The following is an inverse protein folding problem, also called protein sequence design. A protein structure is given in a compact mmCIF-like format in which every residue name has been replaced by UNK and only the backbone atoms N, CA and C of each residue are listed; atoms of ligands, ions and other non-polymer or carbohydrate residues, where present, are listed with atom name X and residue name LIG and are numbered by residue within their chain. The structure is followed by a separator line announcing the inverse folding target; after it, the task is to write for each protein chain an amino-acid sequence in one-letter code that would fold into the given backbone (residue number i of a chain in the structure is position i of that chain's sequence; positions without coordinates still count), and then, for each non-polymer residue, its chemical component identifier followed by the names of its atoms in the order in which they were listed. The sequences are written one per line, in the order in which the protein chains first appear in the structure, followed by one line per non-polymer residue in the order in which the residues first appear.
data_IF_938609864371
#
_entry.id   IF_938609864371
#
_cell.length_a   1.000
_cell.length_b   1.000
_cell.length_c   1.000
_cell.angle_alpha   90.00
_cell.angle_beta   90.00
_cell.angle_gamma   90.00
#
_symmetry.space_group_name_H-M   'P 1'
#
loop_
_entity.id
_entity.type
_entity.pdbx_description
1 polymer ?
#
# COMPACT_ATOMS: atom_id res chain seq x y z
N UNK A 1 -13.75 6.12 -12.49
CA UNK A 1 -12.74 5.52 -11.97
C UNK A 1 -13.29 4.15 -11.07
N UNK A 2 -13.40 2.82 -10.67
CA UNK A 2 -13.68 2.27 -9.94
C UNK A 2 -12.65 1.85 -9.00
N UNK A 3 -13.01 1.35 -7.48
CA UNK A 3 -11.95 0.67 -7.01
C UNK A 3 -12.67 -0.74 -6.64
N UNK A 4 -12.29 -1.74 -6.64
CA UNK A 4 -12.73 -3.33 -6.20
C UNK A 4 -11.59 -3.80 -5.82
N UNK A 5 -11.52 -5.00 -4.78
CA UNK A 5 -10.90 -6.01 -4.81
C UNK A 5 -10.92 -6.90 -5.71
N UNK A 6 -9.68 -7.16 -5.31
CA UNK A 6 -8.48 -7.70 -6.67
C UNK A 6 -7.69 -9.32 -5.66
N UNK A 7 -7.70 -10.21 -6.64
CA UNK A 7 -6.86 -11.53 -6.31
C UNK A 7 -5.26 -10.58 -6.24
N UNK A 8 -5.01 -11.21 -4.88
CA UNK A 8 -2.96 -11.06 -5.19
C UNK A 8 -2.27 -11.16 -6.34
N UNK A 9 -2.35 -11.86 -7.46
CA UNK A 9 -1.52 -12.27 -8.04
C UNK A 9 -1.96 -11.00 -9.64
N UNK A 10 -3.62 -10.56 -9.44
CA UNK A 10 -3.86 -9.22 -10.38
C UNK A 10 -2.64 -7.79 -10.40
N UNK A 11 -2.26 -8.46 -9.21
CA UNK A 11 -1.35 -7.24 -8.45
C UNK A 11 0.09 -7.37 -9.74
N UNK A 12 0.56 -8.17 -10.03
CA UNK A 12 1.88 -8.31 -10.42
C UNK A 12 2.39 -7.57 -11.36
N UNK A 13 1.80 -7.84 -11.70
CA UNK A 13 2.67 -6.53 -13.24
C UNK A 13 2.59 -5.16 -12.68
N UNK A 14 1.62 -4.92 -12.29
CA UNK A 14 1.90 -3.26 -11.90
C UNK A 14 3.09 -3.21 -10.32
N UNK A 15 3.35 -3.84 -9.81
CA UNK A 15 4.30 -4.43 -8.75
C UNK A 15 5.91 -4.48 -9.68
N UNK A 16 5.66 -5.40 -10.45
CA UNK A 16 6.80 -5.56 -11.37
C UNK A 16 7.15 -4.20 -12.12
N UNK A 17 6.32 -3.08 -12.97
CA UNK A 17 6.86 -2.08 -13.21
C UNK A 17 6.58 -0.82 -12.80
N UNK A 18 6.53 -1.13 -11.52
CA UNK A 18 6.47 0.61 -11.11
C UNK A 18 7.63 0.31 -9.73
N UNK A 19 7.68 -0.78 -8.77
CA UNK A 19 7.94 -1.47 -7.41
C UNK A 19 9.78 -1.94 -7.83
N UNK A 20 9.44 -3.04 -8.83
CA UNK A 20 10.31 -3.68 -9.17
C UNK A 20 10.90 -3.96 -10.65
N UNK A 21 11.04 -2.77 -11.37
CA UNK A 21 11.23 -2.61 -12.49
C UNK A 21 12.25 -3.76 -13.17
N UNK A 22 13.58 -3.83 -12.50
CA UNK A 22 15.07 -4.61 -12.52
C UNK A 22 14.44 -6.38 -11.50
N UNK A 23 13.43 -6.24 -11.84
CA UNK A 23 13.37 -7.87 -10.97
C UNK A 23 12.50 -8.93 -12.30
N UNK A 24 11.93 -9.90 -11.56
CA UNK A 24 10.75 -10.86 -12.15
C UNK A 24 9.74 -10.45 -11.79
N UNK A 25 8.67 -11.14 -12.47
CA UNK A 25 7.31 -11.32 -11.81
C UNK A 25 7.33 -12.39 -10.23
N UNK A 26 7.92 -12.81 -10.15
CA UNK A 26 8.46 -14.42 -8.97
C UNK A 26 8.86 -13.17 -7.89
N UNK A 27 9.51 -11.92 -8.21
CA UNK A 27 9.75 -11.31 -7.09
C UNK A 27 8.48 -10.79 -6.51
N UNK A 28 7.73 -10.48 -7.47
CA UNK A 28 6.57 -9.98 -6.87
C UNK A 28 5.09 -10.25 -6.35
N UNK A 29 5.55 -11.89 -5.71
CA UNK A 29 4.81 -12.73 -5.05
C UNK A 29 5.18 -12.45 -3.53
N UNK A 30 4.44 -11.55 -2.83
CA UNK A 30 4.99 -11.47 -1.35
C UNK A 30 4.21 -12.73 -0.71
N UNK A 31 4.86 -13.34 0.52
CA UNK A 31 4.76 -13.88 1.29
C UNK A 31 2.81 -13.54 2.08
N UNK A 32 3.02 -12.05 2.61
CA UNK A 32 2.02 -11.79 3.17
C UNK A 32 0.91 -11.85 2.45
N UNK A 33 0.80 -11.75 0.54
CA UNK A 33 -0.35 -12.20 0.05
C UNK A 33 -1.10 -13.27 0.26
N UNK A 34 -0.46 -14.31 0.83
CA UNK A 34 -1.29 -15.66 1.82
C UNK A 34 -1.55 -15.42 2.80
N UNK A 35 -2.26 -13.94 3.95
CA UNK A 35 -2.70 -13.82 5.02
C UNK A 35 -3.97 -14.12 4.38
N UNK A 36 -4.96 -15.09 5.14
CA UNK A 36 -5.89 -14.89 4.81
C UNK A 36 -7.30 -13.66 5.89
N UNK A 37 -6.38 -13.20 6.27
CA UNK A 37 -7.29 -11.32 6.87
C UNK A 37 -6.21 -10.69 5.83
N UNK A 38 -5.46 -10.39 5.02
CA UNK A 38 -5.03 -9.89 4.06
C UNK A 38 -6.48 -9.17 2.67
N UNK A 39 -6.18 -8.20 2.23
CA UNK A 39 -6.50 -7.92 1.17
C UNK A 39 -5.67 -7.14 0.08
N UNK A 40 -6.41 -6.90 -1.27
CA UNK A 40 -5.78 -6.23 -2.28
C UNK A 40 -6.97 -5.15 -2.87
N UNK A 41 -6.26 -3.86 -3.34
CA UNK A 41 -7.44 -3.21 -4.27
C UNK A 41 -6.85 -3.08 -5.51
N UNK A 42 -7.80 -2.72 -6.27
CA UNK A 42 -7.31 -2.78 -7.76
C UNK A 42 -8.19 -1.01 -8.23
N UNK A 43 -7.44 -0.17 -8.61
CA UNK A 43 -8.43 0.82 -9.69
C UNK A 43 -7.94 0.46 -11.36
N UNK A 44 -9.50 0.88 -11.38
CA UNK A 44 -9.37 0.76 -12.64
C UNK A 44 -10.18 1.75 -13.66
N UNK A 45 -9.33 1.94 -14.78
CA UNK A 45 -9.65 3.02 -15.58
C UNK A 45 -10.65 2.57 -16.98
N UNK A 46 -11.48 2.43 -17.19
CA UNK A 46 -12.34 1.24 -17.87
C UNK A 46 -12.06 -0.41 -17.15
N UNK A 47 -11.66 -0.95 -18.46
CA UNK A 47 -11.21 -2.22 -18.04
C UNK A 47 -9.73 -2.37 -17.40
N UNK A 48 -8.97 -1.47 -17.84
CA UNK A 48 -7.70 -1.78 -17.61
C UNK A 48 -7.12 -0.97 -16.08
N UNK A 49 -6.68 -1.96 -15.30
CA UNK A 49 -6.02 -2.31 -14.13
C UNK A 49 -5.26 -0.69 -14.53
N UNK A 50 -5.09 -0.14 -13.40
CA UNK A 50 -4.07 1.51 -13.16
C UNK A 50 -3.57 1.57 -11.87
N UNK A 51 -4.26 1.17 -10.50
CA UNK A 51 -3.38 1.31 -9.50
C UNK A 51 -3.60 0.03 -8.59
N UNK A 52 -2.82 0.06 -7.98
CA UNK A 52 -2.83 -1.08 -6.71
C UNK A 52 -2.63 -1.01 -5.51
N UNK A 53 -3.07 -1.36 -4.11
CA UNK A 53 -2.26 -2.07 -2.76
C UNK A 53 -2.48 -2.73 -2.34
N UNK A 54 -2.13 -3.16 -1.11
CA UNK A 54 -2.20 -4.46 -0.76
C UNK A 54 -1.83 -4.33 1.03
N UNK A 55 -3.22 -4.93 1.79
CA UNK A 55 -3.37 -4.72 3.21
C UNK A 55 -3.20 -5.76 3.80
N UNK A 56 -2.17 -6.24 4.78
CA UNK A 56 -1.81 -7.33 5.68
C UNK A 56 -2.25 -7.04 7.06
N UNK A 57 -2.79 -8.06 7.87
CA UNK A 57 -3.00 -7.73 9.49
C UNK A 57 -1.42 -7.92 10.21
N UNK A 58 -1.22 -7.07 10.20
CA UNK A 58 0.33 -7.33 10.84
C UNK A 58 0.54 -6.18 11.77
N UNK A 59 0.96 -6.25 13.16
CA UNK A 59 1.27 -5.33 13.89
C UNK A 59 2.56 -4.73 14.00
N UNK A 60 3.17 -3.60 14.18
CA UNK A 60 4.28 -3.23 13.98
C UNK A 60 4.69 -2.53 15.87
N UNK A 61 5.88 -3.26 16.45
CA UNK A 61 6.15 -3.39 17.42
C UNK A 61 6.20 -1.80 18.47
N UNK A 62 6.64 -0.62 17.42
CA UNK A 62 6.69 0.73 18.08
C UNK A 62 5.46 1.32 17.98
N UNK A 63 4.65 0.77 17.02
CA UNK A 63 2.98 1.60 16.66
C UNK A 63 1.71 1.08 18.41
N UNK A 64 1.34 1.84 18.71
CA UNK A 64 -0.10 1.41 19.79
C UNK A 64 -1.08 1.07 19.04
N UNK A 65 -1.57 0.09 19.37
CA UNK A 65 -3.22 -0.28 18.55
C UNK A 65 -2.90 -1.58 18.38
N UNK A 66 -4.22 -2.03 18.76
CA UNK A 66 -4.65 -3.93 18.86
C UNK A 66 -4.39 -4.56 17.54
N UNK A 67 -5.59 -4.08 16.86
CA UNK A 67 -5.95 -4.12 15.07
C UNK A 67 -5.16 -3.47 14.52
N UNK A 68 -4.12 -3.94 13.72
CA UNK A 68 -3.21 -3.24 12.51
C UNK A 68 -2.91 -3.67 11.63
N UNK A 69 -3.13 -2.69 10.26
CA UNK A 69 -2.70 -3.45 9.16
C UNK A 69 -1.36 -2.46 8.51
N UNK A 70 -0.52 -3.35 7.77
CA UNK A 70 0.66 -2.58 7.30
C UNK A 70 0.17 -2.53 5.69
N UNK A 71 -0.01 -1.52 5.22
CA UNK A 71 -0.03 -1.06 3.29
C UNK A 71 1.23 -1.67 2.81
N UNK A 72 1.44 -2.06 1.55
CA UNK A 72 2.63 -2.56 0.89
C UNK A 72 1.73 -2.64 -0.79
N UNK A 73 2.68 -2.76 -1.25
CA UNK A 73 2.44 -2.87 -2.87
C UNK A 73 1.58 -1.86 -3.48
N UNK A 74 1.91 -0.35 -2.56
CA UNK A 74 0.70 0.56 -3.50
C UNK A 74 1.61 1.13 -4.90
N UNK A 75 1.19 1.13 -5.80
CA UNK A 75 1.43 1.40 -6.98
C UNK A 75 0.52 2.41 -8.12
N UNK A 76 0.81 2.83 -8.74
CA UNK A 76 -0.42 3.85 -9.48
C UNK A 76 0.36 3.69 -10.97
N UNK A 77 0.03 3.11 -12.41
CA UNK A 77 0.31 3.58 -13.72
C UNK A 77 1.25 4.89 -14.30
N UNK A 78 2.75 4.64 -13.93
CA UNK A 78 3.23 6.38 -14.69
C UNK A 78 2.08 7.31 -15.60
N UNK A 79 1.23 6.49 -16.57
CA UNK A 79 0.49 7.55 -17.48
C UNK A 79 -0.70 7.98 -16.62
N UNK A 80 -1.03 7.32 -15.13
CA UNK A 80 -2.18 7.61 -14.93
C UNK A 80 -2.12 8.18 -13.23
N UNK A 81 -0.20 8.92 -12.97
CA UNK A 81 -0.55 9.75 -11.84
C UNK A 81 -0.79 10.65 -11.85
N UNK A 82 -1.13 11.71 -10.90
CA UNK A 82 -1.31 13.12 -10.60
C UNK A 82 -3.22 12.84 -10.32
N UNK A 83 -3.59 11.73 -10.75
CA UNK A 83 -5.28 11.97 -10.97
C UNK A 83 -6.07 11.67 -9.84
N UNK A 84 -4.98 11.57 -8.49
CA UNK A 84 -5.59 11.14 -7.42
C UNK A 84 -6.23 9.88 -6.88
N UNK A 85 -5.56 8.89 -7.82
CA UNK A 85 -6.13 7.17 -8.02
C UNK A 85 -5.50 6.69 -6.99
N UNK A 86 -4.63 7.18 -6.30
CA UNK A 86 -4.25 6.01 -5.26
C UNK A 86 -4.35 6.86 -3.75
N UNK A 87 -4.81 7.96 -3.51
CA UNK A 87 -5.86 8.77 -2.50
C UNK A 87 -7.08 8.05 -2.75
N UNK A 88 -7.53 8.06 -3.14
CA UNK A 88 -9.39 7.14 -3.48
C UNK A 88 -8.95 5.40 -3.52
N UNK A 89 -8.07 4.93 -3.88
CA UNK A 89 -7.61 3.64 -2.82
C UNK A 89 -7.22 3.66 -1.86
N UNK A 90 -7.04 4.61 -1.19
CA UNK A 90 -6.47 4.70 0.65
C UNK A 90 -7.69 5.06 1.30
N UNK A 91 -8.44 6.04 0.81
CA UNK A 91 -9.75 6.57 1.21
C UNK A 91 -10.74 4.99 1.36
N UNK A 92 -11.00 4.02 0.56
CA UNK A 92 -11.81 2.94 -0.11
C UNK A 92 -11.18 2.31 1.24
N UNK A 93 -9.85 1.84 1.26
CA UNK A 93 -8.73 0.85 2.39
C UNK A 93 -9.20 1.41 3.65
N UNK A 94 -9.10 2.85 4.18
CA UNK A 94 -9.94 3.27 5.29
C UNK A 94 -10.86 3.13 5.89
N UNK A 95 -11.84 3.17 4.87
CA UNK A 95 -13.14 3.09 5.19
C UNK A 95 -13.52 1.13 5.39
N UNK A 96 -13.11 0.68 4.86
CA UNK A 96 -12.83 -0.86 4.85
C UNK A 96 -12.42 -1.34 6.13
N UNK A 97 -11.01 -0.79 6.39
CA UNK A 97 -10.62 -1.24 7.77
C UNK A 97 -11.11 -0.44 8.75
N UNK A 98 -11.43 0.56 8.84
CA UNK A 98 -13.03 0.91 9.77
C UNK A 98 -14.09 0.11 9.59
N UNK A 99 -14.52 -0.76 8.88
CA UNK A 99 -15.41 -1.86 9.02
C UNK A 99 -15.11 -2.95 9.63
N UNK A 100 -13.74 -3.03 9.55
CA UNK A 100 -13.12 -4.45 10.11
C UNK A 100 -12.37 -4.00 11.76
N UNK A 101 -12.96 -2.92 12.46
CA UNK A 101 -12.61 -2.52 13.73
C UNK A 101 -11.03 -2.24 13.42
N UNK A 102 -10.27 -1.93 12.54
CA UNK A 102 -8.88 -2.29 12.68
C UNK A 102 -8.49 -0.32 13.63
N UNK A 103 -7.42 -0.63 14.01
CA UNK A 103 -7.07 0.96 14.99
C UNK A 103 -6.18 1.98 14.51
N UNK A 104 -5.40 0.75 13.15
CA UNK A 104 -3.99 1.55 12.77
C UNK A 104 -3.54 0.93 11.55
N UNK A 105 -3.57 2.10 10.25
CA UNK A 105 -3.07 1.54 9.32
C UNK A 105 -1.50 2.27 9.30
N UNK A 106 -0.58 1.68 8.67
CA UNK A 106 1.05 1.59 8.78
C UNK A 106 1.98 1.05 7.26
N UNK A 107 2.81 2.10 7.17
CA UNK A 107 3.74 1.61 6.24
C UNK A 107 4.94 1.56 6.20
N UNK A 108 5.95 0.96 5.16
CA UNK A 108 7.12 2.08 5.29
C UNK A 108 6.93 2.45 4.24
N UNK A 109 7.10 3.99 3.79
CA UNK A 109 7.06 4.80 3.04
C UNK A 109 8.21 5.20 2.39
N UNK A 110 8.27 4.86 0.58
CA UNK A 110 9.66 5.50 0.29
C UNK A 110 9.43 6.62 0.55
N UNK A 111 11.00 7.32 0.61
CA UNK A 111 11.32 9.07 0.96
C UNK A 111 10.24 9.64 -0.42
N UNK A 112 10.41 9.16 -0.82
CA UNK A 112 10.02 10.01 -2.49
C UNK A 112 8.18 10.22 -2.20
N UNK A 113 7.69 8.95 -1.62
CA UNK A 113 6.29 8.68 -1.53
C UNK A 113 5.88 9.43 -0.05
N UNK A 114 6.53 10.20 0.94
CA UNK A 114 6.22 10.84 2.25
C UNK A 114 5.65 11.69 2.08
N UNK A 115 5.69 12.75 1.17
CA UNK A 115 4.49 14.40 1.05
C UNK A 115 3.40 13.94 0.64
N UNK A 116 3.15 12.11 0.01
CA UNK A 116 1.91 11.43 -0.86
C UNK A 116 0.99 11.25 0.61
N UNK A 117 1.89 9.91 1.59
CA UNK A 117 1.25 9.47 2.87
C UNK A 117 0.77 10.95 3.74
N UNK A 118 1.52 12.33 3.97
CA UNK A 118 0.99 13.33 4.72
C UNK A 118 -0.28 13.98 4.20
N UNK A 119 -0.26 13.99 3.16
CA UNK A 119 -1.39 14.03 2.46
C UNK A 119 -2.33 13.69 3.12
N UNK A 120 -2.54 12.79 3.21
CA UNK A 120 -3.57 11.32 3.55
C UNK A 120 -3.44 11.39 5.12
N UNK A 121 -3.20 12.42 5.39
CA UNK A 121 -2.92 12.42 7.18
C UNK A 121 -2.25 11.28 8.12
N UNK A 122 -1.34 10.61 7.25
CA UNK A 122 -0.39 9.81 7.61
C UNK A 122 1.02 10.72 8.70
N UNK A 123 1.46 10.07 10.10
CA UNK A 123 2.50 10.89 10.26
C UNK A 123 3.58 9.81 10.27
N UNK A 124 5.03 10.37 10.38
CA UNK A 124 6.12 9.99 10.18
C UNK A 124 6.34 9.10 11.97
N UNK A 125 6.73 8.66 12.25
CA UNK A 125 7.31 8.06 13.37
C UNK A 125 8.86 7.53 13.61
N UNK A 126 9.48 8.02 14.37
CA UNK A 126 11.37 7.62 14.17
C UNK A 126 11.69 8.25 13.20
N UNK A 127 13.18 7.88 13.22
CA UNK A 127 13.84 8.37 11.80
C UNK A 127 14.28 7.79 11.10
N UNK A 128 14.28 7.96 9.43
CA UNK A 128 14.61 7.32 8.17
C UNK A 128 15.47 6.38 8.45
N UNK A 129 15.16 5.15 7.61
CA UNK A 129 16.00 3.99 7.46
C UNK A 129 16.28 3.46 6.06
N UNK A 130 16.98 3.37 5.74
CA UNK A 130 17.27 2.05 4.81
C UNK A 130 17.20 0.68 4.61
N UNK A 131 16.38 0.47 3.12
CA UNK A 131 15.78 -1.25 2.87
C UNK A 131 17.24 -1.24 1.81
N UNK A 132 17.39 -2.08 1.90
CA UNK A 132 18.75 -2.51 0.62
C UNK A 132 17.75 -2.91 -0.20
N UNK A 133 18.36 -2.20 -1.46
CA UNK A 133 17.93 -2.38 -2.87
C UNK A 133 16.65 -2.07 -2.95
N UNK A 134 16.34 -0.92 -2.26
CA UNK A 134 14.97 0.06 -2.14
C UNK A 134 15.34 1.53 -1.78
N UNK A 135 16.50 1.38 -1.05
CA UNK A 135 16.48 3.16 -0.15
C UNK A 135 16.18 3.40 0.72
N UNK A 136 15.75 4.48 0.91
CA UNK A 136 15.25 5.10 2.39
C UNK A 136 13.84 5.13 2.43
N UNK A 137 13.46 4.96 3.84
CA UNK A 137 12.38 4.83 4.14
C UNK A 137 11.83 5.39 5.34
N UNK A 138 10.73 6.02 5.71
CA UNK A 138 9.76 6.30 6.99
C UNK A 138 9.01 5.35 7.19
N UNK A 139 8.75 5.33 8.72
CA UNK A 139 8.14 4.64 9.25
C UNK A 139 6.68 5.52 8.89
N UNK A 140 5.69 5.40 8.63
CA UNK A 140 4.17 6.35 8.67
C UNK A 140 2.77 5.19 9.19
N UNK A 141 2.12 6.34 9.80
CA UNK A 141 0.95 5.08 10.59
C UNK A 141 -0.07 6.58 11.00
N UNK A 142 -1.35 6.29 10.55
CA UNK A 142 -2.81 6.69 10.54
C UNK A 142 -3.13 6.07 11.56
N UNK A 143 -4.19 6.52 12.35
CA UNK A 143 -5.59 5.77 13.11
C UNK A 143 -6.16 5.75 12.10
N UNK A 144 -7.36 4.75 11.70
CA UNK A 144 -8.39 4.37 10.79
C UNK A 144 -9.72 4.94 11.69
#
# INVERSE_FOLDING_TARGET
MRIQFIPAKDTWELRHLVLRPHGTLADCDYPNDRDPDGFHLGAFSGERLVGIASFYKERHPELTGWIQFRLRGMAVHPEHRGRKIGARMMEFAIDHLGSRKADLLWCNAREVAKGFYLGLGMQTRGEPFDIAGIGPHFLMHRRV
#
